data_IF_041833023687
#
_entry.id   IF_041833023687
#
_cell.length_a   1.000
_cell.length_b   1.000
_cell.length_c   1.000
_cell.angle_alpha   90.00
_cell.angle_beta   90.00
_cell.angle_gamma   90.00
#
_symmetry.space_group_name_H-M   'P 1'
#
loop_
_entity.id
_entity.type
_entity.pdbx_description
1 polymer ?
#
# COMPACT_ATOMS: atom_id res chain seq x y z
N UNK A 1 -11.44 -34.97 -0.33
CA UNK A 1 -10.69 -34.68 0.89
C UNK A 1 -11.53 -33.58 1.89
N UNK A 2 -11.46 -33.80 2.74
CA UNK A 2 -12.08 -32.34 3.60
C UNK A 2 -11.00 -31.94 4.39
N UNK A 3 -10.13 -30.63 3.79
CA UNK A 3 -9.13 -30.10 4.68
C UNK A 3 -9.54 -29.74 5.82
N UNK A 4 -9.17 -30.07 7.09
CA UNK A 4 -9.23 -29.34 8.43
C UNK A 4 -9.25 -28.37 8.47
N UNK A 5 -10.59 -27.43 8.78
CA UNK A 5 -10.26 -25.69 9.31
C UNK A 5 -9.14 -25.69 10.38
N UNK A 6 -7.79 -25.47 10.28
CA UNK A 6 -6.80 -25.35 11.24
C UNK A 6 -7.35 -24.57 11.91
N UNK A 7 -7.67 -24.33 13.58
CA UNK A 7 -8.20 -23.48 14.51
C UNK A 7 -7.34 -22.37 14.43
N UNK A 8 -7.84 -20.82 14.71
CA UNK A 8 -6.70 -19.77 14.23
C UNK A 8 -5.97 -19.81 15.83
N UNK A 9 -4.46 -19.81 14.93
CA UNK A 9 -3.56 -19.95 16.19
C UNK A 9 -3.04 -18.74 16.99
N UNK A 10 -2.78 -18.60 17.88
CA UNK A 10 -2.82 -17.52 18.96
C UNK A 10 -1.53 -16.29 18.03
N UNK A 11 -0.78 -17.15 16.82
CA UNK A 11 0.12 -16.25 16.25
C UNK A 11 -1.31 -15.33 14.88
N UNK A 12 -2.08 -16.02 14.56
CA UNK A 12 -3.03 -15.09 13.47
C UNK A 12 -3.93 -14.30 14.33
N UNK A 13 -4.25 -14.64 15.57
CA UNK A 13 -5.19 -13.80 16.14
C UNK A 13 -4.36 -12.47 16.70
N UNK A 14 -2.85 -12.98 17.65
CA UNK A 14 -2.01 -11.42 17.42
C UNK A 14 -1.65 -10.58 16.34
N UNK A 15 -1.34 -11.45 15.44
CA UNK A 15 -0.84 -10.61 14.03
C UNK A 15 -2.21 -9.74 13.64
N UNK A 16 -3.65 -10.30 13.38
CA UNK A 16 -4.40 -9.64 13.31
C UNK A 16 -4.81 -8.65 14.22
N UNK A 17 -4.78 -8.49 15.09
CA UNK A 17 -4.86 -7.59 16.23
C UNK A 17 -3.57 -6.15 16.18
N UNK A 18 -2.77 -6.74 15.60
CA UNK A 18 -1.54 -5.45 15.27
C UNK A 18 -2.05 -4.90 14.33
N UNK A 19 -2.25 -5.47 13.08
CA UNK A 19 -2.51 -5.15 11.74
C UNK A 19 -3.45 -3.91 11.76
N UNK A 20 -4.68 -4.59 12.56
CA UNK A 20 -5.85 -3.82 12.78
C UNK A 20 -5.52 -2.29 13.53
N UNK A 21 -4.75 -2.47 14.89
CA UNK A 21 -4.25 -1.81 15.86
C UNK A 21 -3.45 -0.56 14.81
N UNK A 22 -2.30 -0.86 14.01
CA UNK A 22 -2.04 -0.28 13.14
C UNK A 22 -2.88 0.65 12.14
N UNK A 23 -3.42 0.09 11.32
CA UNK A 23 -4.11 0.30 10.05
C UNK A 23 -5.07 1.42 10.55
N UNK A 24 -6.32 1.62 12.01
CA UNK A 24 -7.06 2.12 12.45
C UNK A 24 -6.72 3.54 13.19
N UNK A 25 -5.19 3.38 13.20
CA UNK A 25 -4.49 4.29 13.86
C UNK A 25 -3.96 5.37 12.39
N UNK A 26 -4.37 5.27 11.29
CA UNK A 26 -3.96 6.06 10.21
C UNK A 26 -4.80 7.30 9.69
N UNK A 27 -6.16 7.27 10.14
CA UNK A 27 -7.35 8.03 9.79
C UNK A 27 -6.55 9.32 11.06
N UNK A 28 -6.34 8.97 12.19
CA UNK A 28 -5.68 9.94 13.27
C UNK A 28 -4.54 10.97 13.18
N UNK A 29 -3.34 9.73 12.42
CA UNK A 29 -1.95 10.64 11.57
C UNK A 29 -2.34 11.87 10.75
N UNK A 30 -3.48 11.91 9.99
CA UNK A 30 -3.90 13.26 8.98
C UNK A 30 -3.82 14.11 9.74
N UNK A 31 -4.28 14.23 11.21
CA UNK A 31 -4.59 15.31 11.91
C UNK A 31 -3.55 15.54 12.97
N UNK A 32 -2.58 14.57 13.58
CA UNK A 32 -1.81 14.19 14.58
C UNK A 32 -0.32 15.29 14.52
N UNK A 33 -0.54 15.74 12.86
CA UNK A 33 0.88 16.38 13.08
C UNK A 33 2.61 15.97 12.72
N UNK A 34 2.05 14.68 13.57
CA UNK A 34 3.62 14.19 13.95
C UNK A 34 4.21 13.53 12.77
N UNK A 35 3.51 12.67 11.74
CA UNK A 35 3.81 11.94 10.63
C UNK A 35 2.50 11.55 9.76
N UNK A 36 2.55 11.71 8.45
CA UNK A 36 1.55 10.79 7.78
C UNK A 36 1.64 9.32 7.74
N UNK A 37 0.46 8.98 7.57
CA UNK A 37 0.16 7.56 7.34
C UNK A 37 1.26 6.85 6.11
N UNK A 38 1.57 5.78 6.50
CA UNK A 38 2.98 4.90 5.62
C UNK A 38 2.90 5.13 4.39
N UNK A 39 1.72 5.74 3.70
CA UNK A 39 1.28 5.35 2.09
C UNK A 39 1.31 7.00 1.30
N UNK A 40 1.54 8.01 2.22
CA UNK A 40 1.43 9.62 1.86
C UNK A 40 2.78 9.55 2.04
N UNK A 41 3.46 10.44 0.82
CA UNK A 41 4.47 11.18 1.05
C UNK A 41 4.25 12.33 1.41
N UNK A 42 4.98 13.11 2.52
CA UNK A 42 5.03 14.34 2.67
C UNK A 42 5.08 15.16 1.43
N UNK A 43 4.64 16.40 1.05
CA UNK A 43 5.22 17.37 0.09
C UNK A 43 6.49 18.28 0.56
N UNK A 44 6.54 18.25 1.90
CA UNK A 44 7.54 18.98 2.53
C UNK A 44 8.86 18.36 2.60
N UNK A 45 8.79 17.05 2.40
CA UNK A 45 9.85 15.72 2.52
C UNK A 45 10.45 16.16 1.00
N UNK A 46 9.59 16.79 -0.04
CA UNK A 46 9.66 16.81 -1.23
C UNK A 46 10.74 18.47 -1.80
N UNK A 47 10.00 19.23 -0.85
CA UNK A 47 10.67 20.41 -0.94
C UNK A 47 11.19 20.74 0.17
N UNK A 48 12.48 21.53 0.74
CA UNK A 48 12.74 21.55 1.52
C UNK A 48 12.08 23.09 2.29
N UNK A 49 11.59 23.87 1.55
CA UNK A 49 11.40 25.47 1.17
C UNK A 49 10.34 25.43 2.17
N UNK A 50 8.94 23.75 2.40
CA UNK A 50 7.88 24.21 3.02
C UNK A 50 8.00 23.41 3.92
N UNK A 51 9.21 22.73 4.16
CA UNK A 51 9.93 22.19 5.61
C UNK A 51 9.45 22.80 7.01
N UNK A 52 9.94 24.03 6.60
CA UNK A 52 9.97 25.20 8.00
C UNK A 52 8.60 25.52 7.76
N UNK A 53 7.61 25.70 7.73
CA UNK A 53 6.19 26.11 7.58
C UNK A 53 5.63 25.05 8.59
N UNK A 54 5.49 23.20 7.76
CA UNK A 54 4.72 22.44 8.52
C UNK A 54 5.72 22.06 10.06
N UNK A 55 7.15 21.89 10.35
CA UNK A 55 7.61 22.29 11.39
C UNK A 55 7.43 23.35 12.40
N UNK A 56 7.08 24.49 12.14
CA UNK A 56 6.97 25.23 13.05
C UNK A 56 5.17 25.40 13.58
N UNK A 57 4.41 24.94 12.72
CA UNK A 57 2.65 24.81 12.22
C UNK A 57 2.30 23.42 13.45
N UNK A 58 3.49 22.47 13.56
CA UNK A 58 3.54 21.06 14.52
C UNK A 58 2.25 20.11 13.80
N UNK A 59 2.56 20.71 12.14
CA UNK A 59 1.50 19.86 11.19
C UNK A 59 1.54 19.98 9.91
N UNK A 60 1.06 19.29 8.60
CA UNK A 60 1.36 18.97 7.69
C UNK A 60 0.84 20.03 6.55
N UNK A 61 1.05 21.35 6.66
CA UNK A 61 0.51 22.44 5.85
C UNK A 61 0.34 22.40 4.55
N UNK A 62 1.71 20.86 4.26
CA UNK A 62 1.65 20.84 2.76
C UNK A 62 0.72 20.07 2.18
N UNK A 63 0.14 19.77 2.53
CA UNK A 63 -1.37 18.73 1.80
C UNK A 63 -1.41 19.16 0.99
N UNK A 64 -1.61 18.43 -0.52
CA UNK A 64 -2.14 18.80 -1.67
C UNK A 64 -4.13 19.31 -0.88
N UNK A 65 -4.80 19.96 -2.02
CA UNK A 65 -6.09 20.16 -1.86
C UNK A 65 -6.86 18.79 -1.05
N UNK A 66 -7.16 17.94 -2.13
CA UNK A 66 -7.76 16.60 -1.75
C UNK A 66 -7.18 16.07 -0.03
N UNK A 67 -5.97 15.47 -0.13
CA UNK A 67 -5.88 14.93 1.40
C UNK A 67 -5.82 16.44 2.47
N UNK A 68 -5.89 17.67 2.25
CA UNK A 68 -6.18 18.54 3.10
C UNK A 68 -7.73 18.49 3.57
N UNK A 69 -8.39 18.28 2.61
CA UNK A 69 -10.12 18.45 2.83
C UNK A 69 -10.65 17.18 3.35
N UNK A 70 -9.54 15.86 2.97
CA UNK A 70 -9.26 14.80 3.90
C UNK A 70 -8.90 14.65 5.75
N UNK A 71 -7.76 15.34 5.64
CA UNK A 71 -7.52 16.01 7.59
C UNK A 71 -8.84 16.56 8.24
N UNK A 72 -9.43 17.65 7.20
CA UNK A 72 -10.15 18.30 8.19
C UNK A 72 -11.55 17.39 8.36
N UNK A 73 -12.34 16.55 7.35
CA UNK A 73 -13.04 15.41 7.80
C UNK A 73 -12.93 14.49 8.70
N UNK A 74 -11.43 14.03 8.64
CA UNK A 74 -10.96 13.47 9.79
C UNK A 74 -11.36 14.03 11.27
N UNK A 75 -10.64 15.38 11.09
CA UNK A 75 -10.62 16.39 12.68
C UNK A 75 -11.85 15.79 12.74
N UNK A 76 -13.15 16.55 11.92
CA UNK A 76 -14.78 16.75 12.07
C UNK A 76 -15.16 14.90 12.64
N UNK A 77 -14.39 14.13 12.27
CA UNK A 77 -15.05 12.77 12.59
C UNK A 77 -14.68 12.32 14.12
N UNK A 78 -12.98 12.56 14.19
CA UNK A 78 -12.40 12.46 15.45
C UNK A 78 -13.28 13.25 16.79
N UNK A 79 -13.55 14.60 16.92
CA UNK A 79 -14.32 15.21 17.55
C UNK A 79 -15.63 15.48 17.75
N UNK A 80 -16.52 14.12 16.63
CA UNK A 80 -17.94 13.75 16.96
C UNK A 80 -18.19 13.57 18.27
N UNK A 81 -19.77 13.73 18.38
CA UNK A 81 -20.52 13.45 19.03
C UNK A 81 -21.69 12.84 18.96
N UNK A 82 -22.37 11.50 19.06
CA UNK A 82 -23.42 11.30 18.81
C UNK A 82 -24.36 11.76 17.87
N UNK A 83 -24.93 13.04 18.59
CA UNK A 83 -25.80 14.04 18.25
C UNK A 83 -24.91 14.90 16.73
N UNK A 84 -23.68 14.64 16.25
CA UNK A 84 -23.29 15.43 15.08
C UNK A 84 -22.57 14.31 14.34
N UNK A 85 -23.17 13.27 14.72
CA UNK A 85 -22.08 12.08 13.58
C UNK A 85 -22.72 11.87 12.53
N UNK A 86 -24.15 12.01 12.48
CA UNK A 86 -24.98 11.71 11.37
C UNK A 86 -24.32 13.00 10.15
N UNK A 87 -24.20 14.28 10.66
CA UNK A 87 -23.63 15.19 9.77
C UNK A 87 -22.54 14.85 9.63
N UNK A 88 -21.42 15.00 10.31
CA UNK A 88 -19.90 14.26 9.90
C UNK A 88 -20.04 13.35 8.76
N UNK A 89 -20.55 12.13 8.87
CA UNK A 89 -20.97 11.10 7.76
C UNK A 89 -21.30 11.56 6.74
N UNK A 90 -22.48 12.46 6.56
CA UNK A 90 -23.13 12.64 5.60
C UNK A 90 -21.98 14.16 4.65
N UNK A 91 -21.31 14.88 5.08
CA UNK A 91 -20.14 15.75 4.71
C UNK A 91 -19.31 14.92 4.07
N UNK A 92 -18.74 13.20 4.51
CA UNK A 92 -17.90 12.86 4.16
C UNK A 92 -18.06 11.89 2.87
N UNK A 93 -19.38 11.65 2.85
CA UNK A 93 -20.11 11.11 1.77
C UNK A 93 -20.73 12.02 0.77
N UNK A 94 -20.69 13.39 0.83
CA UNK A 94 -20.74 14.35 -0.06
C UNK A 94 -19.11 14.94 -0.51
N UNK A 95 -18.01 14.13 -0.30
CA UNK A 95 -16.51 14.42 -0.79
C UNK A 95 -16.42 13.00 -1.41
N UNK A 96 -16.84 12.22 -1.12
CA UNK A 96 -16.60 10.65 -1.45
C UNK A 96 -17.11 10.93 -3.00
N UNK A 97 -18.85 11.44 -3.01
CA UNK A 97 -19.27 11.80 -3.88
C UNK A 97 -18.86 12.92 -4.94
N UNK A 98 -18.06 13.50 -4.39
CA UNK A 98 -17.86 14.40 -5.80
C UNK A 98 -16.21 13.75 -5.89
N UNK A 99 -15.46 13.24 -5.29
CA UNK A 99 -14.45 12.82 -5.74
C UNK A 99 -14.46 11.60 -6.60
N UNK A 100 -15.63 10.43 -6.72
CA UNK A 100 -15.87 9.89 -7.61
C UNK A 100 -16.87 10.58 -9.05
N UNK A 101 -16.98 11.65 -8.57
CA UNK A 101 -17.80 12.12 -10.10
C UNK A 101 -16.70 12.96 -10.81
N UNK A 102 -15.62 13.20 -10.22
CA UNK A 102 -14.58 14.08 -11.03
C UNK A 102 -13.30 13.70 -11.51
N UNK A 103 -13.73 12.19 -10.70
CA UNK A 103 -12.06 11.57 -10.61
C UNK A 103 -11.27 10.82 -12.43
N UNK A 104 -12.23 11.07 -13.26
CA UNK A 104 -11.83 11.14 -14.80
C UNK A 104 -10.93 12.25 -15.00
N UNK A 105 -10.85 13.28 -14.59
CA UNK A 105 -10.61 15.04 -15.22
C UNK A 105 -9.10 15.20 -14.26
N UNK A 106 -8.99 14.18 -12.99
CA UNK A 106 -7.88 14.15 -12.01
C UNK A 106 -6.45 14.52 -12.68
N UNK A 107 -5.56 15.04 -12.65
CA UNK A 107 -4.38 14.29 -13.23
C UNK A 107 -3.33 13.67 -12.08
N UNK A 108 -2.28 12.99 -12.67
CA UNK A 108 -1.67 12.08 -11.53
C UNK A 108 -1.38 12.26 -10.38
N UNK A 109 -1.33 13.77 -9.96
CA UNK A 109 -1.29 14.01 -8.48
C UNK A 109 -2.05 13.74 -8.21
N UNK A 110 -3.13 14.35 -8.19
CA UNK A 110 -4.59 14.49 -7.81
C UNK A 110 -5.23 13.10 -7.55
N UNK A 111 -5.31 11.99 -8.72
CA UNK A 111 -5.42 10.91 -8.89
C UNK A 111 -4.89 10.12 -7.60
N UNK A 112 -3.77 10.20 -7.50
CA UNK A 112 -3.30 9.06 -6.31
C UNK A 112 -3.36 10.10 -5.06
N UNK A 113 -3.46 10.97 -4.49
CA UNK A 113 -4.42 11.64 -3.52
C UNK A 113 -5.85 11.61 -3.09
N UNK A 114 -6.53 11.17 -4.13
CA UNK A 114 -7.93 10.67 -4.01
C UNK A 114 -7.99 8.91 -3.89
N UNK A 115 -7.39 8.72 -4.26
CA UNK A 115 -7.12 7.01 -4.08
C UNK A 115 -6.90 6.70 -2.38
N UNK A 116 -5.64 7.82 -2.01
CA UNK A 116 -5.40 8.13 -0.45
C UNK A 116 -6.31 8.25 0.28
N UNK A 117 -7.16 9.44 0.08
CA UNK A 117 -8.40 9.89 0.70
C UNK A 117 -9.66 8.74 1.18
N UNK A 118 -10.10 8.21 -0.40
CA UNK A 118 -10.64 7.13 -0.38
C UNK A 118 -10.41 5.91 0.24
N UNK A 119 -9.25 5.40 0.75
CA UNK A 119 -9.01 5.02 1.53
C UNK A 119 -8.38 4.99 2.70
N UNK A 120 -8.74 6.10 3.69
CA UNK A 120 -8.22 7.16 4.73
C UNK A 120 -10.27 6.65 5.07
N UNK A 121 -11.02 7.20 4.05
CA UNK A 121 -13.05 7.10 4.52
C UNK A 121 -13.24 5.70 4.89
N UNK A 122 -12.30 4.51 4.23
CA UNK A 122 -12.87 3.02 4.07
C UNK A 122 -12.51 2.73 5.38
N UNK A 123 -11.07 3.37 6.32
CA UNK A 123 -10.57 2.44 7.09
C UNK A 123 -11.46 3.60 8.13
N UNK A 124 -11.74 5.13 7.97
CA UNK A 124 -13.17 5.31 9.15
C UNK A 124 -14.36 4.36 9.23
N UNK A 125 -14.66 4.00 8.14
CA UNK A 125 -15.85 3.43 8.00
C UNK A 125 -15.89 1.52 8.71
N UNK A 126 -14.71 1.06 8.61
CA UNK A 126 -14.33 0.11 9.27
C UNK A 126 -14.17 0.25 10.70
N UNK A 127 -14.01 1.61 11.18
CA UNK A 127 -14.05 1.76 12.58
C UNK A 127 -15.30 1.92 13.64
N UNK A 128 -16.44 2.32 12.58
CA UNK A 128 -17.93 2.90 12.91
C UNK A 128 -18.46 1.93 12.96
N UNK A 129 -18.91 0.75 13.12
CA UNK A 129 -19.53 -0.27 13.22
C UNK A 129 -21.28 -0.04 13.33
N UNK A 130 -21.28 1.02 14.00
CA UNK A 130 -22.79 0.92 14.30
C UNK A 130 -23.34 1.59 12.98
N UNK A 131 -23.02 2.44 12.42
CA UNK A 131 -22.85 3.28 11.09
C UNK A 131 -23.01 2.83 9.49
N UNK A 132 -22.41 1.79 9.55
CA UNK A 132 -21.90 0.69 8.44
C UNK A 132 -23.23 0.14 8.04
N UNK A 133 -24.42 -0.16 8.67
CA UNK A 133 -25.82 -0.27 8.09
C UNK A 133 -26.50 0.83 7.66
N UNK A 134 -26.06 1.84 7.81
CA UNK A 134 -26.44 3.41 7.88
C UNK A 134 -25.90 4.00 6.74
N UNK A 135 -24.70 3.93 6.21
CA UNK A 135 -23.96 4.27 5.48
C UNK A 135 -24.03 3.30 4.27
N UNK A 136 -23.88 4.31 3.04
CA UNK A 136 -23.51 3.78 1.49
C UNK A 136 -22.21 2.82 1.37
N UNK A 137 -21.98 1.67 2.00
CA UNK A 137 -20.62 1.25 1.99
C UNK A 137 -20.30 0.80 0.92
N UNK A 138 -21.59 0.25 -0.09
CA UNK A 138 -21.06 -0.08 -1.43
C UNK A 138 -20.85 1.02 -2.01
N UNK A 139 -21.26 2.03 -2.39
CA UNK A 139 -20.64 3.54 -2.83
C UNK A 139 -19.57 3.69 -2.71
N UNK A 140 -18.99 3.63 -0.86
CA UNK A 140 -17.14 3.98 -1.37
C UNK A 140 -16.70 3.18 -1.52
N UNK A 141 -16.87 1.42 -1.74
CA UNK A 141 -16.08 0.37 -1.92
C UNK A 141 -16.05 0.84 -3.68
N UNK A 142 -17.19 1.29 -3.93
CA UNK A 142 -16.72 1.24 -6.16
C UNK A 142 -16.12 2.64 -6.01
N UNK A 143 -16.31 3.77 -5.21
CA UNK A 143 -15.47 5.36 -5.91
C UNK A 143 -14.23 4.78 -5.35
N UNK A 144 -13.52 4.22 -4.76
CA UNK A 144 -12.57 3.70 -4.42
C UNK A 144 -12.24 2.66 -5.38
N UNK A 145 -12.70 1.58 -6.26
CA UNK A 145 -12.32 0.85 -7.25
C UNK A 145 -11.75 1.93 -8.68
N UNK A 146 -12.98 2.64 -8.81
CA UNK A 146 -12.87 3.83 -9.67
C UNK A 146 -11.13 4.49 -9.60
N UNK A 147 -11.25 4.74 -8.54
CA UNK A 147 -9.89 6.19 -8.41
C UNK A 147 -9.06 4.87 -8.61
N UNK A 148 -8.98 3.54 -8.08
CA UNK A 148 -7.85 2.66 -8.14
C UNK A 148 -7.18 2.50 -9.69
N UNK A 149 -8.58 2.03 -10.42
CA UNK A 149 -8.64 1.50 -11.78
C UNK A 149 -8.06 2.72 -12.67
N UNK A 150 -8.61 4.32 -12.41
CA UNK A 150 -7.85 5.18 -12.90
C UNK A 150 -6.35 5.44 -12.65
N UNK A 151 -6.29 5.32 -11.72
CA UNK A 151 -4.46 5.16 -10.83
C UNK A 151 -3.81 4.20 -11.66
N UNK A 152 -4.07 2.90 -11.95
CA UNK A 152 -3.94 1.78 -12.80
C UNK A 152 -3.46 2.14 -14.44
N UNK A 153 -4.63 2.74 -15.14
CA UNK A 153 -4.31 3.12 -16.11
C UNK A 153 -3.53 4.36 -16.76
N UNK A 154 -3.40 4.75 -15.60
CA UNK A 154 -2.56 6.31 -15.96
C UNK A 154 -0.92 6.25 -15.45
N UNK A 155 -0.68 5.75 -14.48
CA UNK A 155 0.60 5.07 -14.37
C UNK A 155 1.07 4.14 -14.09
N UNK A 156 2.23 4.18 -14.37
CA UNK A 156 3.15 2.83 -14.75
C UNK A 156 3.82 2.19 -13.21
N UNK A 157 3.38 3.16 -12.27
CA UNK A 157 4.00 2.33 -11.18
C UNK A 157 4.25 1.01 -10.69
N UNK A 158 3.85 0.08 -11.68
CA UNK A 158 4.07 -1.77 -11.66
C UNK A 158 4.80 -2.05 -12.69
N UNK A 159 5.02 -1.17 -14.10
CA UNK A 159 5.91 -1.84 -15.21
C UNK A 159 7.07 -0.61 -15.50
N UNK A 160 7.20 0.35 -15.04
CA UNK A 160 8.39 1.13 -15.18
C UNK A 160 9.54 0.78 -14.02
N UNK A 161 10.83 0.02 -14.77
CA UNK A 161 11.58 -0.11 -14.17
C UNK A 161 12.42 0.73 -14.45
N UNK A 162 13.00 1.16 -13.13
CA UNK A 162 13.92 2.38 -13.18
C UNK A 162 15.52 2.08 -13.48
N UNK A 163 16.35 2.86 -13.85
CA UNK A 163 18.04 2.37 -13.93
C UNK A 163 19.15 3.28 -13.80
N UNK A 164 20.05 2.81 -13.55
CA UNK A 164 21.16 3.71 -13.57
C UNK A 164 21.21 4.65 -14.98
N UNK A 165 20.80 4.68 -16.03
CA UNK A 165 20.88 5.32 -16.58
C UNK A 165 19.35 5.61 -17.42
N UNK A 166 18.49 5.37 -16.90
CA UNK A 166 17.17 6.00 -17.05
C UNK A 166 16.41 6.54 -15.39
N UNK A 167 17.33 6.62 -14.71
CA UNK A 167 16.57 6.77 -12.55
C UNK A 167 15.61 7.92 -13.04
N UNK A 168 14.07 7.66 -11.68
CA UNK A 168 13.34 8.52 -11.97
C UNK A 168 13.48 9.78 -11.28
N UNK A 169 13.10 10.87 -11.42
CA UNK A 169 13.08 12.02 -10.43
C UNK A 169 12.76 11.93 -8.73
N UNK A 170 13.35 12.39 -7.51
CA UNK A 170 12.53 12.00 -6.77
C UNK A 170 10.94 12.77 -6.53
N UNK A 171 10.34 13.30 -7.11
CA UNK A 171 8.91 13.60 -6.96
C UNK A 171 7.74 12.45 -7.79
N UNK A 172 8.66 12.41 -8.79
CA UNK A 172 7.87 10.74 -9.54
C UNK A 172 7.81 9.66 -9.11
N UNK A 173 9.13 9.34 -8.75
CA UNK A 173 9.33 8.30 -7.62
C UNK A 173 8.46 7.95 -6.52
N UNK A 174 8.09 9.44 -5.50
CA UNK A 174 7.46 9.27 -4.40
C UNK A 174 6.00 8.95 -4.91
N UNK A 175 5.38 9.83 -5.77
CA UNK A 175 3.84 9.16 -6.59
C UNK A 175 3.77 7.63 -6.64
N UNK A 176 5.07 7.35 -7.73
CA UNK A 176 4.62 5.50 -7.62
C UNK A 176 4.51 4.85 -6.36
N UNK A 177 5.55 5.24 -5.34
CA UNK A 177 6.25 4.74 -4.25
C UNK A 177 4.78 4.68 -3.45
N UNK A 178 3.92 5.86 -3.28
CA UNK A 178 2.85 5.88 -2.69
C UNK A 178 1.87 5.46 -3.03
N UNK A 179 1.55 5.17 -4.24
CA UNK A 179 1.02 3.98 -5.49
C UNK A 179 0.72 2.80 -4.96
N UNK A 180 1.93 2.43 -4.81
CA UNK A 180 2.69 0.63 -4.58
C UNK A 180 1.91 0.78 -2.80
N UNK A 181 2.22 1.64 -2.13
CA UNK A 181 1.81 1.12 -0.75
C UNK A 181 0.72 1.55 -0.50
N UNK A 182 -0.31 2.23 -1.17
CA UNK A 182 -1.45 2.46 -1.00
C UNK A 182 -2.29 1.28 -1.50
N UNK A 183 -1.99 0.77 -2.47
CA UNK A 183 -2.56 -0.55 -3.36
C UNK A 183 -1.94 -2.21 -2.38
N UNK A 184 -1.11 -1.63 -1.45
CA UNK A 184 -0.65 -2.52 -0.85
C UNK A 184 -1.30 -2.92 0.63
N UNK A 185 -1.75 -1.73 1.30
CA UNK A 185 -2.59 -1.53 2.22
C UNK A 185 -3.84 -1.53 1.92
N UNK A 186 -4.68 -1.25 0.53
CA UNK A 186 -5.70 -2.32 0.35
C UNK A 186 -6.06 -3.36 0.40
N UNK A 187 -5.19 -3.95 -0.29
CA UNK A 187 -5.05 -5.10 -0.48
C UNK A 187 -5.28 -6.10 1.15
N UNK A 188 -3.95 -5.68 2.08
CA UNK A 188 -3.93 -5.99 3.46
C UNK A 188 -5.58 -5.71 4.48
N UNK A 189 -6.03 -4.57 4.14
CA UNK A 189 -7.48 -4.63 4.26
C UNK A 189 -8.24 -5.79 3.49
N UNK A 190 -8.80 -5.98 2.49
CA UNK A 190 -9.25 -6.61 1.42
C UNK A 190 -9.27 -7.97 2.28
N UNK A 191 -8.15 -8.70 2.57
CA UNK A 191 -7.43 -10.14 3.25
C UNK A 191 -8.29 -10.19 4.68
N UNK A 192 -8.13 -8.85 5.69
CA UNK A 192 -8.32 -8.67 7.23
C UNK A 192 -10.35 -8.77 7.25
N UNK A 193 -10.52 -7.93 6.40
CA UNK A 193 -11.83 -6.91 6.44
C UNK A 193 -13.14 -8.65 5.79
N UNK A 194 -12.14 -9.53 4.87
CA UNK A 194 -13.05 -10.67 4.58
C UNK A 194 -13.98 -9.98 3.00
N UNK A 195 -13.70 -8.58 2.78
CA UNK A 195 -14.88 -7.50 1.87
C UNK A 195 -13.82 -7.47 0.79
N UNK A 196 -14.38 -8.37 -0.11
CA UNK A 196 -14.06 -8.32 -1.96
C UNK A 196 -14.59 -6.92 -2.34
N UNK A 197 -13.55 -6.34 -2.68
CA UNK A 197 -13.41 -4.83 -3.16
C UNK A 197 -14.43 -4.75 -4.51
N UNK A 198 -14.18 -6.32 -4.92
CA UNK A 198 -14.16 -6.58 -6.53
C UNK A 198 -16.17 -7.01 -6.95
N UNK A 199 -16.89 -6.27 -7.31
CA UNK A 199 -17.40 -6.92 -8.35
C UNK A 199 -17.21 -7.78 -9.30
N UNK A 200 -17.97 -8.98 -9.15
CA UNK A 200 -17.16 -10.15 -10.10
C UNK A 200 -16.67 -9.71 -11.46
N UNK A 201 -16.95 -8.88 -11.99
CA UNK A 201 -16.52 -8.25 -13.32
C UNK A 201 -15.33 -6.91 -13.10
N UNK A 202 -14.92 -6.58 -11.82
CA UNK A 202 -13.47 -6.08 -11.66
C UNK A 202 -12.27 -6.88 -12.24
N UNK A 203 -12.23 -6.85 -13.61
CA UNK A 203 -10.56 -7.86 -13.85
C UNK A 203 -9.25 -6.71 -13.91
N UNK A 204 -9.64 -5.44 -13.61
CA UNK A 204 -8.85 -4.87 -13.95
C UNK A 204 -7.56 -4.11 -12.51
N UNK A 205 -7.92 -4.86 -11.51
CA UNK A 205 -7.07 -4.54 -10.33
C UNK A 205 -6.09 -5.77 -9.80
N UNK A 206 -4.98 -5.83 -10.27
CA UNK A 206 -4.01 -7.13 -10.56
C UNK A 206 -4.50 -8.45 -9.07
N UNK A 207 -4.01 -9.23 -9.26
CA UNK A 207 -4.43 -10.35 -8.11
C UNK A 207 -3.29 -9.66 -7.23
N UNK A 208 -3.48 -9.97 -5.97
CA UNK A 208 -2.89 -9.83 -4.76
C UNK A 208 -1.17 -9.96 -4.50
N UNK A 209 -0.87 -11.17 -5.19
CA UNK A 209 0.29 -11.56 -5.78
C UNK A 209 0.90 -10.61 -6.51
N UNK A 210 0.29 -9.87 -7.57
CA UNK A 210 1.34 -8.95 -8.30
C UNK A 210 1.17 -7.56 -7.73
N UNK A 211 0.94 -7.42 -7.18
CA UNK A 211 1.20 -6.13 -6.14
C UNK A 211 2.24 -5.78 -5.71
N UNK A 212 3.13 -4.28 -6.55
CA UNK A 212 4.28 -4.41 -5.97
C UNK A 212 4.60 -4.36 -4.51
N UNK A 213 5.59 -4.79 -4.03
CA UNK A 213 6.47 -4.31 -3.01
C UNK A 213 7.00 -2.86 -2.77
N UNK A 214 6.65 -2.65 -1.57
CA UNK A 214 7.09 -1.11 -1.06
C UNK A 214 8.61 -0.86 -1.24
N UNK A 215 8.83 -0.13 -1.43
CA UNK A 215 10.32 0.00 -0.95
C UNK A 215 10.57 0.22 0.34
N UNK A 216 11.91 0.04 0.48
CA UNK A 216 12.75 -0.26 2.27
C UNK A 216 12.55 1.65 2.62
N UNK A 217 13.10 1.03 3.77
CA UNK A 217 12.85 1.99 4.84
C UNK A 217 13.80 3.57 4.56
N UNK A 218 15.33 2.77 4.04
CA UNK A 218 16.47 3.80 3.50
C UNK A 218 15.85 4.71 2.58
N UNK A 219 14.91 4.76 1.52
CA UNK A 219 14.33 5.38 0.13
C UNK A 219 13.35 6.18 0.53
N UNK A 220 12.49 5.97 1.82
CA UNK A 220 11.23 6.57 1.71
C UNK A 220 10.96 7.85 2.79
N UNK A 221 11.83 7.10 4.25
CA UNK A 221 12.32 8.12 5.41
C UNK A 221 13.14 8.64 5.42
N UNK A 222 13.72 9.38 4.07
CA UNK A 222 14.67 10.03 3.82
C UNK A 222 14.29 11.99 3.82
N UNK A 223 15.36 12.65 4.41
CA UNK A 223 14.94 14.33 4.61
C UNK A 223 15.86 15.19 3.72
N UNK A 224 15.82 14.49 2.78
CA UNK A 224 16.52 15.83 1.82
C UNK A 224 16.34 14.87 0.49
N UNK A 225 16.64 15.82 -0.92
CA UNK A 225 16.58 15.40 -2.24
C UNK A 225 18.06 14.77 -2.22
N UNK A 226 19.02 15.96 -2.16
CA UNK A 226 20.30 14.78 -2.00
C UNK A 226 20.65 13.50 -1.33
N UNK A 227 20.38 13.50 -0.41
CA UNK A 227 20.22 12.20 0.45
C UNK A 227 19.96 10.75 -0.41
N UNK A 228 18.40 11.54 -0.64
CA UNK A 228 17.41 10.18 -1.55
C UNK A 228 18.03 10.02 -2.75
N UNK A 229 18.56 10.95 -3.58
CA UNK A 229 19.67 10.77 -4.86
C UNK A 229 20.39 9.84 -4.75
N UNK A 230 21.66 9.92 -3.64
CA UNK A 230 22.40 9.29 -3.40
C UNK A 230 22.00 7.82 -2.99
N UNK A 231 20.90 7.60 -1.81
CA UNK A 231 20.45 5.93 -1.65
C UNK A 231 19.95 5.89 -2.70
N UNK A 232 19.29 6.11 -3.49
CA UNK A 232 18.69 5.48 -4.58
C UNK A 232 19.21 5.04 -5.61
N UNK A 233 20.65 5.96 -6.16
CA UNK A 233 21.40 5.61 -6.87
C UNK A 233 22.00 4.33 -6.02
N UNK A 234 22.69 3.69 -5.34
CA UNK A 234 22.72 2.47 -4.33
C UNK A 234 22.29 1.86 -4.11
N UNK A 235 20.65 1.90 -4.20
CA UNK A 235 19.79 0.63 -4.12
C UNK A 235 19.47 -0.03 -5.60
N UNK A 236 19.30 1.35 -7.13
CA UNK A 236 19.93 0.79 -7.84
C UNK A 236 21.09 0.24 -8.65
N UNK A 237 22.34 0.45 -8.09
CA UNK A 237 23.21 -0.13 -8.32
C UNK A 237 23.56 -1.85 -7.32
N UNK A 238 22.39 -1.54 -6.70
CA UNK A 238 22.84 -3.54 -5.82
C UNK A 238 21.54 -4.31 -5.79
N UNK A 239 20.56 -3.89 -6.98
CA UNK A 239 19.65 -4.41 -7.17
C UNK A 239 19.91 -5.52 -8.37
N UNK A 240 19.81 -6.85 -8.47
CA UNK A 240 20.27 -8.12 -9.11
C UNK A 240 19.01 -8.24 -9.90
N UNK A 241 17.70 -8.32 -9.81
CA UNK A 241 16.86 -7.88 -10.61
C UNK A 241 16.23 -7.18 -11.33
N UNK A 242 15.76 -7.52 -12.80
CA UNK A 242 16.13 -6.33 -13.78
C UNK A 242 14.04 -6.38 -13.61
N UNK A 243 13.59 -6.16 -12.71
CA UNK A 243 11.66 -6.16 -12.17
C UNK A 243 11.86 -5.66 -11.36
N UNK A 244 10.40 -5.10 -11.05
CA UNK A 244 10.08 -4.51 -9.98
C UNK A 244 9.35 -5.99 -9.01
N UNK A 245 9.78 -6.05 -7.65
CA UNK A 245 9.01 -7.23 -6.62
C UNK A 245 8.07 -6.49 -6.29
N UNK A 246 7.45 -8.29 -6.57
CA UNK A 246 5.92 -8.17 -5.95
C UNK A 246 5.79 -9.02 -4.95
N UNK A 247 4.56 -8.97 -4.46
CA UNK A 247 4.09 -9.96 -3.06
C UNK A 247 4.46 -11.64 -3.86
N UNK A 248 4.43 -11.89 -4.73
CA UNK A 248 3.98 -13.27 -5.40
C UNK A 248 5.48 -13.52 -5.19
N UNK A 249 6.63 -12.85 -5.64
CA UNK A 249 7.86 -13.00 -5.42
C UNK A 249 8.30 -13.24 -3.58
N UNK A 250 7.87 -12.56 -3.08
CA UNK A 250 8.39 -12.28 -1.56
C UNK A 250 7.71 -13.93 -0.94
N UNK A 251 6.49 -13.87 -1.59
CA UNK A 251 5.68 -15.41 -0.54
C UNK A 251 6.30 -16.63 -1.07
N UNK A 252 6.69 -16.55 -2.95
CA UNK A 252 7.16 -18.05 -3.53
C UNK A 252 9.01 -18.18 -2.48
N UNK A 253 9.03 -16.44 -2.01
CA UNK A 253 10.81 -17.25 -1.21
C UNK A 253 10.33 -17.10 0.20
N UNK A 254 9.23 -17.31 0.68
CA UNK A 254 8.85 -17.81 2.05
C UNK A 254 8.41 -19.57 1.75
N UNK A 255 8.43 -20.22 0.79
CA UNK A 255 7.91 -21.79 0.46
C UNK A 255 9.26 -22.19 -0.13
N UNK A 256 10.55 -21.36 0.30
CA UNK A 256 12.04 -22.76 -0.09
C UNK A 256 12.41 -23.34 2.01
N UNK A 257 12.87 -24.45 1.51
CA UNK A 257 13.95 -24.63 2.23
C UNK A 257 14.72 -23.64 2.67
N UNK A 258 15.54 -23.66 4.11
CA UNK A 258 16.72 -22.71 4.18
C UNK A 258 17.73 -23.19 3.14
N UNK A 259 17.78 -24.49 3.29
CA UNK A 259 19.15 -24.88 1.82
C UNK A 259 18.97 -24.24 0.83
N UNK A 260 17.62 -24.03 0.43
CA UNK A 260 17.23 -23.99 -1.35
C UNK A 260 17.47 -22.42 -1.46
N UNK A 261 16.97 -21.66 0.13
CA UNK A 261 16.99 -20.47 0.10
C UNK A 261 18.55 -19.60 0.22
N UNK A 262 19.32 -20.67 0.77
CA UNK A 262 20.91 -20.03 0.63
C UNK A 262 21.12 -20.27 -0.74
N UNK A 263 21.26 -21.56 -1.29
CA UNK A 263 21.72 -21.96 -2.61
C UNK A 263 21.03 -20.64 -3.40
N UNK A 264 20.03 -20.28 -3.32
CA UNK A 264 19.66 -19.52 -4.38
C UNK A 264 19.85 -18.15 -4.55
N UNK A 265 20.53 -17.87 -3.39
CA UNK A 265 21.46 -16.39 -3.22
C UNK A 265 22.23 -16.34 -3.48
N UNK A 266 23.22 -17.45 -4.17
CA UNK A 266 24.68 -17.80 -4.57
C UNK A 266 24.32 -18.30 -5.81
N UNK A 267 23.21 -19.07 -6.60
CA UNK A 267 22.84 -18.88 -8.19
C UNK A 267 22.92 -17.12 -8.50
N UNK A 268 23.64 -17.41 -10.04
CA UNK A 268 23.53 -16.19 -10.88
C UNK A 268 22.57 -15.91 -11.56
N UNK A 269 21.74 -17.06 -11.19
CA UNK A 269 20.30 -17.52 -12.08
C UNK A 269 19.05 -15.94 -12.05
N UNK A 270 18.29 -15.90 -12.60
CA UNK A 270 16.99 -14.70 -12.39
C UNK A 270 16.11 -15.01 -11.27
N UNK A 271 16.01 -16.59 -10.54
CA UNK A 271 15.29 -16.80 -9.45
C UNK A 271 16.39 -16.38 -8.02
N UNK A 272 17.03 -16.63 -7.96
CA UNK A 272 18.40 -16.51 -7.16
C UNK A 272 18.63 -14.35 -6.87
N UNK A 273 18.69 -14.09 -8.10
CA UNK A 273 18.50 -12.42 -8.11
C UNK A 273 17.26 -11.98 -7.44
N UNK A 274 16.26 -12.30 -7.63
CA UNK A 274 15.00 -12.21 -7.36
C UNK A 274 15.48 -12.63 -5.19
N UNK A 275 15.79 -13.58 -4.97
CA UNK A 275 15.90 -14.17 -3.71
C UNK A 275 16.59 -13.18 -3.14
N UNK A 276 17.76 -12.96 -3.70
CA UNK A 276 18.83 -11.70 -2.84
C UNK A 276 18.18 -10.49 -2.78
N UNK A 277 17.22 -9.95 -3.99
CA UNK A 277 16.68 -8.67 -3.92
C UNK A 277 14.99 -8.99 -2.78
N UNK A 278 14.49 -10.13 -2.39
CA UNK A 278 13.60 -10.12 -1.27
C UNK A 278 14.54 -10.08 -0.01
N UNK A 279 15.43 -10.59 0.09
CA UNK A 279 16.45 -10.31 1.42
C UNK A 279 16.39 -8.87 1.51
N UNK A 280 17.59 -8.51 0.44
CA UNK A 280 17.52 -7.12 1.15
C UNK A 280 16.27 -6.16 1.49
N UNK A 281 15.44 -6.42 1.30
CA UNK A 281 13.80 -5.52 1.03
C UNK A 281 13.50 -6.09 2.08
N UNK A 282 13.52 -7.25 3.00
CA UNK A 282 13.48 -7.92 4.19
C UNK A 282 13.99 -7.11 5.38
N UNK A 283 15.42 -7.15 4.93
CA UNK A 283 16.29 -6.17 5.73
C UNK A 283 15.90 -4.85 6.08
N UNK A 284 15.54 -4.56 5.27
CA UNK A 284 15.16 -2.81 5.18
C UNK A 284 13.60 -2.22 5.16
N UNK A 285 13.00 -3.23 5.91
CA UNK A 285 11.14 -2.92 6.34
C UNK A 285 11.23 -2.01 6.98
N UNK A 286 10.21 -1.08 6.96
CA UNK A 286 9.77 0.29 7.42
C UNK A 286 8.58 -0.80 7.95
N UNK A 287 7.37 0.14 9.07
CA UNK A 287 6.64 -0.27 9.27
C UNK A 287 5.34 -1.03 8.42
N UNK A 288 5.16 -0.27 6.96
CA UNK A 288 4.41 -1.13 6.54
C UNK A 288 4.82 -1.82 5.99
N UNK A 289 5.74 -2.00 5.34
CA UNK A 289 6.55 -3.53 5.13
C UNK A 289 6.57 -4.48 6.07
N UNK A 290 6.89 -4.27 7.19
CA UNK A 290 6.60 -5.06 8.64
C UNK A 290 4.76 -5.54 8.71
N UNK A 291 4.16 -4.30 8.81
CA UNK A 291 2.78 -4.91 8.32
C UNK A 291 2.08 -5.96 7.44
N UNK A 292 2.99 -5.35 6.11
CA UNK A 292 2.74 -6.67 4.63
C UNK A 292 3.38 -7.74 5.12
N UNK A 293 4.43 -8.20 5.20
CA UNK A 293 4.60 -9.48 5.84
C UNK A 293 3.76 -10.08 7.21
N UNK A 294 3.70 -9.23 8.09
CA UNK A 294 2.42 -10.38 8.93
C UNK A 294 1.22 -10.16 8.12
N UNK A 295 0.48 -9.52 7.24
CA UNK A 295 -0.67 -9.88 6.38
C UNK A 295 -0.59 -10.77 5.82
N UNK A 296 0.91 -11.65 5.32
CA UNK A 296 1.26 -11.85 4.19
C UNK A 296 1.17 -13.50 5.18
N UNK A 297 1.53 -13.69 6.08
CA UNK A 297 2.04 -14.91 6.69
C UNK A 297 0.56 -15.28 6.93
N UNK A 298 -0.34 -14.72 7.18
CA UNK A 298 -1.78 -15.07 7.37
C UNK A 298 -2.54 -15.74 6.33
N UNK A 299 -1.98 -15.43 4.94
CA UNK A 299 -2.50 -15.69 3.73
C UNK A 299 -2.20 -17.23 3.32
N UNK A 300 -2.89 -17.91 3.36
CA UNK A 300 -2.91 -19.14 2.53
C UNK A 300 -3.23 -19.49 1.05
N UNK A 301 -2.01 -18.75 0.41
CA UNK A 301 -2.61 -19.21 -1.02
C UNK A 301 -2.47 -20.51 -1.31
N UNK A 302 -3.44 -20.88 -1.79
CA UNK A 302 -3.12 -22.30 -2.72
C UNK A 302 -2.54 -21.92 -3.87
N UNK A 303 -0.99 -21.79 -4.38
CA UNK A 303 -0.84 -21.62 -5.35
C UNK A 303 -1.32 -22.47 -6.75
N UNK A 304 -2.79 -22.28 -6.69
CA UNK A 304 -2.99 -23.06 -8.23
C UNK A 304 -1.87 -23.58 -9.06
N UNK A 305 -1.56 -25.06 -8.87
CA UNK A 305 -0.53 -25.67 -9.69
C UNK A 305 -0.65 -25.61 -10.98
N UNK A 306 -0.90 -24.61 -11.66
CA UNK A 306 -0.60 -24.73 -12.64
C UNK A 306 0.46 -23.63 -13.61
N UNK A 307 1.95 -23.87 -13.33
CA UNK A 307 3.37 -23.54 -14.28
C UNK A 307 4.79 -24.34 -13.72
N UNK A 308 4.63 -24.35 -12.31
CA UNK A 308 5.55 -25.21 -12.26
C UNK A 308 5.77 -26.43 -12.24
N UNK A 309 4.79 -27.33 -12.80
CA UNK A 309 4.57 -28.75 -13.61
C UNK A 309 5.20 -29.19 -15.23
N UNK A 310 6.17 -28.17 -15.95
CA UNK A 310 6.27 -28.53 -16.80
C UNK A 310 7.98 -28.62 -16.99
N UNK A 311 8.56 -29.30 -16.19
CA UNK A 311 9.95 -29.30 -16.24
C UNK A 311 11.02 -30.58 -15.77
N UNK A 312 9.80 -32.04 -15.24
CA UNK A 312 10.41 -33.30 -14.97
C UNK A 312 9.90 -34.19 -15.70
N UNK A 313 9.34 -34.12 -17.15
CA UNK A 313 9.74 -35.79 -17.87
C UNK A 313 11.40 -36.16 -17.76
N UNK A 314 11.29 -37.44 -16.96
CA UNK A 314 12.62 -38.43 -16.55
C UNK A 314 12.41 -38.85 -18.65
N UNK A 315 13.42 -38.54 -19.03
CA UNK A 315 13.33 -39.91 -19.95
C UNK A 315 13.40 -41.32 -19.95
N UNK A 316 13.02 -41.75 -20.66
CA UNK A 316 13.16 -43.79 -20.07
C UNK A 316 14.50 -44.22 -20.20
#
# INVERSE_FOLDING_TARGET
MLTSRRGLTANAILSTRTIFGQVCAYPAMMVSGHALPPFIHSRCALDDSTTYNCAKAQKHECLGKTLSICAALIGMWLERTPASSPFVWETIYKEIAKLDSEYESYDMETSVESMQAMTIYMLLQAQDTDTIVKNDVKFLLTALAHTCQKVHETLEYNTFVDTLDNPLDRKTWALYEATRRTICLIYTVEIFLEVRFRQHDFHSCQKFSNAPLPCIRDLWEVPSTYEWKKRYNAFLRARSAEKILTLGDYKLSQHLSAEEFVRNTTTGDSYGCITKDVLRWCEGLDQLGTLITLASALIKYELESSEIAVGYVKVP
#
